data_IF_831680355925
#
_entry.id   IF_831680355925
#
_cell.length_a   1.000
_cell.length_b   1.000
_cell.length_c   1.000
_cell.angle_alpha   90.00
_cell.angle_beta   90.00
_cell.angle_gamma   90.00
#
_symmetry.space_group_name_H-M   'P 1'
#
loop_
_entity.id
_entity.type
_entity.pdbx_description
1 polymer ?
#
# COMPACT_ATOMS: atom_id res chain seq x y z
N UNK A 1 -56.83 -6.72 22.29
CA UNK A 1 -55.80 -6.93 20.91
C UNK A 1 -54.62 -5.42 20.85
N UNK A 2 -53.58 -5.68 20.86
CA UNK A 2 -52.53 -4.64 20.38
C UNK A 2 -52.21 -5.45 18.90
N UNK A 3 -52.32 -4.47 18.09
CA UNK A 3 -52.30 -4.88 16.52
C UNK A 3 -51.00 -3.73 16.03
N UNK A 4 -49.99 -4.13 16.24
CA UNK A 4 -49.01 -3.37 15.95
C UNK A 4 -48.58 -2.53 14.70
N UNK A 5 -47.51 -1.68 14.44
CA UNK A 5 -46.60 -1.27 13.96
C UNK A 5 -46.89 -0.41 12.83
N UNK A 6 -47.08 0.73 12.23
CA UNK A 6 -46.77 1.75 11.27
C UNK A 6 -45.65 0.81 10.73
N UNK A 7 -45.52 0.47 9.84
CA UNK A 7 -43.96 0.44 8.82
C UNK A 7 -44.25 1.38 7.70
N UNK A 8 -43.56 2.29 7.91
CA UNK A 8 -43.17 3.41 6.63
C UNK A 8 -42.31 2.83 5.55
N UNK A 9 -42.79 1.90 4.44
CA UNK A 9 -41.64 1.41 3.63
C UNK A 9 -41.32 2.14 2.80
N UNK A 10 -40.23 2.82 2.66
CA UNK A 10 -39.36 3.79 1.96
C UNK A 10 -39.22 2.63 0.94
N UNK A 11 -39.68 3.01 -0.47
CA UNK A 11 -39.60 2.66 -2.04
C UNK A 11 -38.16 1.91 -2.09
N UNK A 12 -37.98 0.98 -2.94
CA UNK A 12 -36.93 0.77 -3.83
C UNK A 12 -36.67 1.39 -4.59
N UNK A 13 -35.36 1.54 -3.35
CA UNK A 13 -33.77 2.15 -4.44
C UNK A 13 -32.56 1.06 -4.57
N UNK A 14 -32.66 0.46 -5.35
CA UNK A 14 -31.69 -0.54 -5.43
C UNK A 14 -29.94 0.02 -5.71
N UNK A 15 -28.79 -0.98 -5.26
CA UNK A 15 -27.55 -0.14 -5.36
C UNK A 15 -27.75 0.81 -6.83
N UNK A 16 -27.73 2.18 -6.94
CA UNK A 16 -27.65 2.97 -7.79
C UNK A 16 -26.03 2.96 -7.90
N UNK A 17 -25.89 2.44 -9.27
CA UNK A 17 -24.89 2.03 -10.18
C UNK A 17 -24.96 3.07 -11.16
N UNK A 18 -24.25 4.15 -11.08
CA UNK A 18 -23.86 5.05 -11.82
C UNK A 18 -23.27 6.33 -11.72
N UNK A 19 -22.42 6.56 -10.99
CA UNK A 19 -21.24 7.50 -11.01
C UNK A 19 -19.85 6.99 -11.62
N UNK A 20 -19.83 6.76 -13.16
CA UNK A 20 -18.38 6.88 -13.37
C UNK A 20 -18.17 8.79 -13.59
N UNK A 21 -17.14 9.08 -12.31
CA UNK A 21 -16.11 9.27 -12.33
C UNK A 21 -15.03 9.59 -12.60
N UNK A 22 -14.70 10.65 -13.60
CA UNK A 22 -12.84 10.45 -14.48
C UNK A 22 -12.31 10.82 -12.88
N UNK A 23 -11.59 9.71 -12.85
CA UNK A 23 -10.64 9.77 -11.66
C UNK A 23 -10.39 7.74 -11.37
N UNK A 24 -8.72 7.92 -12.14
CA UNK A 24 -8.46 6.38 -11.60
C UNK A 24 -8.95 6.09 -10.14
N UNK A 25 -9.56 5.25 -10.02
CA UNK A 25 -10.25 5.47 -8.49
C UNK A 25 -9.34 5.35 -7.19
N UNK A 26 -9.46 5.73 -6.39
CA UNK A 26 -8.48 5.98 -5.23
C UNK A 26 -8.98 4.00 -4.94
N UNK A 27 -10.70 3.37 -4.69
CA UNK A 27 -10.18 1.72 -5.05
C UNK A 27 -9.66 0.89 -5.22
N UNK A 28 -9.36 1.56 -6.60
CA UNK A 28 -8.08 0.95 -7.50
C UNK A 28 -6.60 0.82 -7.00
N UNK A 29 -6.34 1.92 -6.14
CA UNK A 29 -4.82 2.35 -5.77
C UNK A 29 -5.09 1.26 -4.51
N UNK A 30 -6.31 0.90 -3.37
CA UNK A 30 -6.30 0.51 -2.21
C UNK A 30 -6.38 -0.94 -2.65
N UNK A 31 -7.09 -1.27 -3.41
CA UNK A 31 -7.22 -2.62 -4.38
C UNK A 31 -5.96 -3.55 -4.92
N UNK A 32 -5.15 -2.42 -5.32
CA UNK A 32 -3.41 -2.79 -5.75
C UNK A 32 -3.03 -2.67 -4.32
N UNK A 33 -2.85 -2.26 -3.56
CA UNK A 33 -1.91 -2.39 -2.14
C UNK A 33 -2.61 -3.79 -0.82
N UNK A 34 -3.81 -3.32 -0.70
CA UNK A 34 -4.24 -5.01 -0.68
C UNK A 34 -4.07 -5.92 -0.83
N UNK A 35 -3.81 -6.09 -2.65
CA UNK A 35 -3.54 -7.36 -3.22
C UNK A 35 -2.18 -7.63 -3.41
N UNK A 36 -0.63 -6.31 -3.21
CA UNK A 36 0.30 -6.80 -2.99
C UNK A 36 0.73 -6.86 -1.37
N UNK A 37 -0.25 -6.69 -0.54
CA UNK A 37 -0.24 -7.30 0.62
C UNK A 37 -0.87 -8.75 0.64
N UNK A 38 -1.45 -9.26 0.30
CA UNK A 38 -1.69 -10.67 -0.15
C UNK A 38 -1.08 -11.16 -0.09
N UNK A 39 -0.26 -10.89 -1.76
CA UNK A 39 1.07 -11.70 -1.94
C UNK A 39 2.19 -11.86 -1.43
N UNK A 40 2.52 -10.65 -0.82
CA UNK A 40 3.47 -10.93 0.47
C UNK A 40 3.48 -11.92 1.46
N UNK A 41 2.00 -12.00 1.99
CA UNK A 41 1.95 -12.67 3.11
C UNK A 41 1.50 -14.32 2.29
N UNK A 42 1.45 -14.70 1.11
CA UNK A 42 1.63 -16.07 0.65
C UNK A 42 2.72 -16.80 0.14
N UNK A 43 3.98 -15.42 -0.28
CA UNK A 43 5.23 -15.77 -0.40
C UNK A 43 5.73 -16.01 1.27
N UNK A 44 5.41 -15.42 2.23
CA UNK A 44 5.90 -15.85 3.17
C UNK A 44 5.85 -17.45 3.87
N UNK A 45 5.06 -18.06 3.24
CA UNK A 45 4.62 -19.48 3.41
C UNK A 45 5.21 -20.28 3.04
N UNK A 46 6.34 -21.18 3.90
CA UNK A 46 7.03 -22.45 3.72
C UNK A 46 6.65 -23.31 3.15
N UNK A 47 5.48 -23.45 2.80
CA UNK A 47 4.33 -24.45 1.88
C UNK A 47 4.52 -24.25 1.04
N UNK A 48 4.48 -22.91 0.15
CA UNK A 48 3.94 -22.86 -1.17
C UNK A 48 5.12 -23.39 -2.43
N UNK A 49 4.49 -24.12 -3.11
CA UNK A 49 5.51 -24.79 -4.75
C UNK A 49 5.78 -23.67 -5.15
N UNK A 50 7.46 -23.62 -5.41
CA UNK A 50 8.23 -23.21 -6.21
C UNK A 50 7.24 -22.18 -7.77
N UNK A 51 6.97 -23.68 -8.07
CA UNK A 51 6.35 -22.63 -9.83
C UNK A 51 4.77 -21.87 -9.25
N UNK A 52 4.17 -21.82 -7.94
CA UNK A 52 3.77 -20.68 -7.58
C UNK A 52 3.83 -19.88 -6.78
N UNK A 53 5.21 -19.61 -6.20
CA UNK A 53 6.06 -18.72 -5.70
C UNK A 53 6.61 -17.67 -7.14
N UNK A 54 6.90 -18.41 -8.06
CA UNK A 54 7.78 -17.94 -9.20
C UNK A 54 6.39 -17.05 -9.75
N UNK A 55 4.72 -17.60 -9.92
CA UNK A 55 3.74 -16.35 -10.38
C UNK A 55 3.43 -15.31 -9.31
N UNK A 56 3.62 -15.83 -7.95
CA UNK A 56 3.22 -14.59 -7.03
C UNK A 56 4.21 -13.54 -7.31
N UNK A 57 5.30 -14.29 -7.42
CA UNK A 57 6.45 -12.70 -7.53
C UNK A 57 6.42 -12.16 -8.99
N UNK A 58 6.17 -12.85 -9.83
CA UNK A 58 5.62 -11.91 -11.32
C UNK A 58 4.51 -10.99 -10.88
N UNK A 59 3.28 -11.76 -10.51
CA UNK A 59 2.03 -10.81 -9.86
C UNK A 59 2.40 -9.75 -9.11
N UNK A 60 3.30 -10.03 -7.99
CA UNK A 60 3.74 -9.08 -7.24
C UNK A 60 4.62 -7.76 -7.46
N UNK A 61 5.71 -7.91 -8.60
CA UNK A 61 6.42 -7.18 -9.31
C UNK A 61 5.27 -5.87 -10.45
N UNK A 62 4.25 -6.66 -11.03
CA UNK A 62 3.23 -6.07 -11.42
C UNK A 62 2.47 -5.06 -10.53
N UNK A 63 1.82 -5.64 -9.83
CA UNK A 63 1.26 -4.72 -8.63
C UNK A 63 1.68 -3.44 -7.88
N UNK A 64 2.75 -3.97 -7.87
CA UNK A 64 4.27 -2.84 -7.14
C UNK A 64 4.44 -1.10 -8.08
N UNK A 65 4.52 -2.17 -9.45
CA UNK A 65 4.50 -1.07 -10.56
C UNK A 65 2.95 -0.04 -10.76
N UNK A 66 2.34 -0.85 -10.56
CA UNK A 66 0.80 -0.44 -10.60
C UNK A 66 0.71 0.97 -9.81
N UNK A 67 0.92 0.61 -8.35
CA UNK A 67 1.25 1.40 -6.78
C UNK A 67 1.98 2.67 -7.27
N UNK A 68 3.14 2.07 -7.89
CA UNK A 68 3.92 3.48 -8.17
C UNK A 68 3.14 4.19 -9.25
N UNK A 69 3.00 3.81 -10.25
CA UNK A 69 2.37 4.48 -11.37
C UNK A 69 0.89 5.60 -10.99
N UNK A 70 0.17 4.93 -9.72
CA UNK A 70 -1.33 5.66 -9.02
C UNK A 70 -0.45 6.74 -8.46
N UNK A 71 0.76 6.86 -7.72
CA UNK A 71 1.37 7.68 -6.85
C UNK A 71 2.01 8.65 -7.94
N UNK A 72 2.63 8.92 -8.83
CA UNK A 72 3.39 9.32 -9.85
C UNK A 72 2.12 10.39 -10.12
N UNK A 73 0.69 9.79 -11.23
CA UNK A 73 -0.25 10.20 -11.31
C UNK A 73 -0.78 11.31 -10.43
N UNK A 74 -0.75 11.04 -9.27
CA UNK A 74 -1.01 12.01 -8.12
C UNK A 74 -0.36 13.27 -8.03
N UNK A 75 1.18 12.13 -7.89
CA UNK A 75 2.13 13.52 -7.62
C UNK A 75 1.81 14.63 -8.87
N UNK A 76 1.70 14.58 -10.33
CA UNK A 76 1.42 15.46 -10.95
C UNK A 76 0.28 15.93 -11.46
N UNK A 77 -0.95 15.17 -10.44
CA UNK A 77 -1.96 16.27 -10.24
C UNK A 77 -1.99 17.42 -9.52
N UNK A 78 -1.05 16.74 -8.17
CA UNK A 78 -0.56 17.62 -7.27
C UNK A 78 -0.07 18.92 -7.57
N UNK A 79 1.02 18.95 -8.49
CA UNK A 79 1.44 19.76 -8.95
C UNK A 79 1.59 20.65 -9.80
N UNK A 80 0.05 20.24 -10.60
CA UNK A 80 -0.83 21.17 -11.57
C UNK A 80 -1.42 22.19 -10.76
N UNK A 81 -2.29 21.83 -9.63
CA UNK A 81 -3.19 22.27 -9.20
C UNK A 81 -2.55 23.30 -8.24
N UNK A 82 -1.22 22.99 -8.06
CA UNK A 82 -0.23 24.44 -7.29
C UNK A 82 0.08 25.30 -8.30
N UNK A 83 0.59 25.08 -9.69
CA UNK A 83 1.15 26.08 -10.79
C UNK A 83 -0.35 26.74 -11.00
N UNK A 84 -1.53 26.43 -10.69
CA UNK A 84 -2.75 26.76 -11.53
C UNK A 84 -3.05 27.68 -10.30
N UNK A 85 -2.67 27.61 -8.93
CA UNK A 85 -3.31 28.74 -7.94
C UNK A 85 -1.83 28.69 -7.10
N UNK A 86 -1.23 29.72 -7.44
CA UNK A 86 0.30 30.07 -6.75
C UNK A 86 0.09 31.14 -5.45
N UNK A 87 0.59 30.59 -4.24
CA UNK A 87 0.65 31.25 -3.11
C UNK A 87 -0.16 31.19 -2.28
N UNK A 88 -1.40 29.98 -2.95
CA UNK A 88 -2.34 29.05 -2.14
C UNK A 88 -1.52 27.97 -1.08
N UNK A 89 -0.61 27.48 -1.79
CA UNK A 89 -0.08 25.72 -1.72
C UNK A 89 1.39 25.78 -1.78
N UNK A 90 2.09 25.09 -1.06
CA UNK A 90 3.24 24.94 -1.04
C UNK A 90 3.76 23.60 -0.87
N UNK A 91 5.10 22.80 -2.19
CA UNK A 91 5.68 21.36 -1.97
C UNK A 91 6.83 21.96 -1.36
N UNK A 92 6.67 21.34 0.07
CA UNK A 92 7.79 20.59 0.50
C UNK A 92 8.56 19.16 -0.10
N UNK A 93 9.66 18.95 -0.16
CA UNK A 93 10.60 17.76 -0.21
C UNK A 93 10.36 16.64 1.10
N UNK A 94 9.46 15.34 0.78
CA UNK A 94 9.53 14.93 2.18
C UNK A 94 11.07 14.14 1.87
N UNK A 95 11.82 14.33 3.03
CA UNK A 95 13.39 13.79 3.23
C UNK A 95 13.11 12.83 4.11
N UNK A 96 12.44 11.79 3.98
CA UNK A 96 12.84 10.48 4.72
C UNK A 96 14.55 9.94 5.01
N UNK A 97 15.47 10.23 5.46
CA UNK A 97 16.57 9.99 5.91
C UNK A 97 16.33 9.64 7.70
N UNK A 98 15.59 9.10 8.30
CA UNK A 98 16.04 8.49 9.42
C UNK A 98 16.34 7.04 8.98
N UNK A 99 17.46 6.83 9.12
CA UNK A 99 18.31 5.86 9.02
C UNK A 99 18.14 5.12 10.36
N UNK A 100 17.51 3.68 10.56
CA UNK A 100 17.30 3.00 11.66
C UNK A 100 18.65 1.80 11.73
N UNK A 101 19.59 2.30 11.35
CA UNK A 101 20.64 1.56 11.47
C UNK A 101 21.05 1.15 12.85
N UNK A 102 19.74 0.41 13.49
CA UNK A 102 20.20 0.24 15.03
C UNK A 102 19.48 -1.74 15.46
N UNK A 103 21.00 -1.84 14.83
CA UNK A 103 20.96 -3.45 14.90
C UNK A 103 22.60 -3.99 15.17
N UNK A 104 23.23 -3.68 16.32
CA UNK A 104 24.41 -5.06 16.56
C UNK A 104 25.35 -4.32 16.05
N UNK A 105 26.55 -3.93 17.10
CA UNK A 105 27.48 -3.88 17.43
C UNK A 105 27.99 -5.51 18.14
N UNK A 106 27.57 -6.40 17.65
CA UNK A 106 28.50 -7.31 18.06
C UNK A 106 29.72 -7.23 17.87
N UNK A 107 30.27 -7.37 18.70
CA UNK A 107 31.62 -7.06 19.27
C UNK A 107 32.54 -8.85 19.13
N UNK A 108 32.78 -8.99 18.15
CA UNK A 108 33.42 -10.52 17.90
C UNK A 108 34.64 -10.90 18.92
N UNK A 109 34.73 -11.72 19.31
CA UNK A 109 35.69 -12.64 20.00
C UNK A 109 37.00 -12.14 19.74
N UNK A 110 38.03 -11.86 20.42
CA UNK A 110 39.67 -12.21 20.38
C UNK A 110 39.89 -12.86 21.71
N UNK A 111 39.57 -13.54 22.24
CA UNK A 111 40.10 -14.54 23.25
C UNK A 111 40.98 -15.47 22.50
N UNK A 112 42.79 -15.06 22.75
CA UNK A 112 43.79 -15.52 22.15
C UNK A 112 44.88 -15.42 23.32
N UNK A 113 44.65 -16.48 24.20
CA UNK A 113 45.61 -16.86 24.90
C UNK A 113 46.15 -18.46 24.24
N UNK A 114 47.10 -18.34 24.41
CA UNK A 114 48.56 -18.92 24.36
C UNK A 114 49.66 -18.18 23.91
N UNK A 115 50.75 -17.73 25.20
CA UNK A 115 51.88 -19.05 25.77
C UNK A 115 52.58 -19.43 24.43
N UNK A 116 53.54 -18.90 24.57
CA UNK A 116 54.93 -19.34 25.13
C UNK A 116 56.38 -18.27 24.89
N UNK A 117 57.07 -18.45 26.04
CA UNK A 117 58.50 -18.20 25.60
C UNK A 117 58.87 -16.59 26.41
#
# INVERSE_FOLDING_TARGET
>A
MRIGGVYVTEGTQGPDQSEQRDGKSLDSFESAVKRLEEIVDRLGDQTLPLDQAMKLFEEGIKVSRTCAQYLNDARVRVEKLIEESPGVFSLEAFDQDENVDSAGSVRAENGDSDDES
#
